data_IF_363565736376
#
_entry.id   IF_363565736376
#
_cell.length_a   1.000
_cell.length_b   1.000
_cell.length_c   1.000
_cell.angle_alpha   90.00
_cell.angle_beta   90.00
_cell.angle_gamma   90.00
#
_symmetry.space_group_name_H-M   'P 1'
#
loop_
_entity.id
_entity.type
_entity.pdbx_description
1 polymer ?
#
# COMPACT_ATOMS: atom_id res chain seq x y z
N UNK A 1 6.76 15.07 39.63
CA UNK A 1 6.35 15.51 38.29
C UNK A 1 6.66 14.38 37.21
N UNK A 2 5.85 13.43 36.83
CA UNK A 2 6.73 12.49 35.35
C UNK A 2 6.48 13.29 34.36
N UNK A 3 7.13 13.08 33.56
CA UNK A 3 7.53 14.06 32.55
C UNK A 3 6.10 13.45 31.57
N UNK A 4 5.78 13.86 30.43
CA UNK A 4 4.92 13.59 29.94
C UNK A 4 5.64 12.80 28.30
N UNK A 5 5.48 11.81 28.12
CA UNK A 5 6.36 11.10 27.05
C UNK A 5 6.15 11.89 25.62
N UNK A 6 7.76 11.87 25.46
CA UNK A 6 7.89 13.01 24.25
C UNK A 6 6.84 12.40 22.98
N UNK A 7 6.21 13.15 22.17
CA UNK A 7 5.74 12.58 21.11
C UNK A 7 6.91 11.62 19.94
N UNK A 8 6.56 10.60 19.97
CA UNK A 8 7.30 9.97 19.09
C UNK A 8 7.41 10.66 17.37
N UNK A 9 8.75 10.35 16.91
CA UNK A 9 9.24 11.50 15.76
C UNK A 9 8.61 10.76 15.01
N UNK A 10 7.86 11.32 13.41
CA UNK A 10 7.04 10.40 12.48
C UNK A 10 8.12 9.78 11.55
N UNK A 11 9.02 10.30 11.70
CA UNK A 11 10.28 9.67 11.07
C UNK A 11 11.93 9.56 11.92
N UNK A 12 12.38 8.33 11.81
CA UNK A 12 13.82 8.40 11.90
C UNK A 12 14.80 9.13 11.71
N UNK A 13 15.68 9.59 11.89
CA UNK A 13 17.30 10.89 11.41
C UNK A 13 17.20 10.12 10.53
N UNK A 14 17.62 8.63 10.01
CA UNK A 14 18.23 8.27 8.76
C UNK A 14 17.18 8.20 7.64
N UNK A 15 15.72 7.85 7.92
CA UNK A 15 14.60 8.62 7.24
C UNK A 15 14.68 9.95 6.20
N UNK A 16 15.02 10.60 7.55
CA UNK A 16 15.29 12.26 6.81
C UNK A 16 16.39 12.41 6.07
N UNK A 17 17.53 11.83 6.74
CA UNK A 17 18.90 12.10 5.98
C UNK A 17 18.91 11.16 4.44
N UNK A 18 17.76 10.42 4.27
CA UNK A 18 18.16 9.93 3.48
C UNK A 18 17.38 10.34 2.11
N UNK A 19 16.15 11.56 2.65
CA UNK A 19 15.48 12.20 1.82
C UNK A 19 15.80 13.26 1.32
N UNK A 20 16.49 14.00 2.49
CA UNK A 20 17.22 15.47 2.20
C UNK A 20 18.52 14.87 0.96
N UNK A 21 19.17 14.52 1.63
CA UNK A 21 20.63 14.28 1.54
C UNK A 21 21.16 13.33 0.35
N UNK A 22 22.24 13.40 -0.84
CA UNK A 22 22.58 12.61 -1.50
C UNK A 22 24.07 12.65 -1.31
N UNK A 23 24.71 11.34 -1.82
CA UNK A 23 25.91 11.44 -1.52
C UNK A 23 26.76 12.44 -2.29
N UNK A 24 27.34 13.05 -2.17
CA UNK A 24 28.46 14.07 -3.43
C UNK A 24 29.59 12.83 -3.86
N UNK A 25 29.23 13.25 -5.24
CA UNK A 25 30.51 12.28 -6.01
C UNK A 25 31.42 12.72 -6.27
N UNK A 26 32.89 12.55 -6.81
CA UNK A 26 33.76 12.86 -7.22
C UNK A 26 33.71 12.97 -8.46
N UNK A 27 35.12 13.42 -9.68
CA UNK A 27 35.18 13.29 -11.18
C UNK A 27 34.63 12.14 -11.62
N UNK A 28 34.75 11.03 -11.10
CA UNK A 28 34.65 9.73 -11.46
C UNK A 28 33.13 9.13 -11.29
N UNK A 29 32.26 9.86 -10.73
CA UNK A 29 31.20 9.76 -10.29
C UNK A 29 30.93 8.99 -9.32
N UNK A 30 32.10 8.97 -8.40
CA UNK A 30 32.33 7.93 -7.12
C UNK A 30 31.75 8.65 -5.83
N UNK A 31 31.16 7.94 -4.80
CA UNK A 31 31.11 8.48 -3.75
C UNK A 31 32.18 8.99 -3.12
N UNK A 32 31.93 10.55 -2.55
CA UNK A 32 32.55 11.20 -2.29
C UNK A 32 32.84 10.32 -0.26
N UNK A 33 33.57 10.38 0.10
CA UNK A 33 33.11 9.20 1.74
C UNK A 33 32.52 10.94 2.41
N UNK A 34 31.84 10.52 3.69
CA UNK A 34 31.28 11.82 4.62
C UNK A 34 30.72 13.10 3.82
N UNK A 35 30.84 12.91 2.83
CA UNK A 35 30.30 14.21 2.09
C UNK A 35 28.76 13.97 1.31
N UNK A 36 27.95 14.81 1.91
CA UNK A 36 26.30 14.65 1.59
C UNK A 36 25.95 15.97 0.84
N UNK A 37 25.38 15.68 -0.29
CA UNK A 37 24.49 17.24 -0.59
C UNK A 37 22.72 17.09 -0.08
N UNK A 38 22.73 18.36 0.43
CA UNK A 38 21.08 18.23 0.55
C UNK A 38 20.42 19.39 -0.34
N UNK A 39 19.08 18.40 -0.58
CA UNK A 39 18.32 19.18 -1.90
C UNK A 39 18.41 20.88 -1.95
N UNK A 40 18.58 21.57 -1.24
CA UNK A 40 18.81 22.74 -0.89
C UNK A 40 19.90 23.53 -1.40
N UNK A 41 21.01 22.00 -2.18
CA UNK A 41 22.54 22.43 -2.16
C UNK A 41 23.28 22.57 -1.40
N UNK A 42 23.20 23.05 -0.43
CA UNK A 42 24.23 22.84 0.79
C UNK A 42 24.93 21.82 1.27
N UNK A 43 26.32 21.38 1.03
CA UNK A 43 26.68 20.04 1.52
C UNK A 43 27.95 19.89 2.63
N UNK A 44 27.22 18.94 3.33
CA UNK A 44 27.22 18.64 4.86
C UNK A 44 28.56 17.78 4.61
N UNK A 45 29.02 17.81 5.86
CA UNK A 45 30.12 16.63 5.66
C UNK A 45 29.52 15.48 7.11
N UNK A 46 29.25 14.51 6.90
CA UNK A 46 28.65 13.56 8.23
C UNK A 46 30.16 12.69 8.78
N UNK A 47 30.58 12.98 9.85
CA UNK A 47 31.53 12.25 10.53
C UNK A 47 31.04 11.05 11.30
N UNK A 48 31.53 9.75 11.49
CA UNK A 48 31.66 8.85 12.27
C UNK A 48 31.21 9.26 13.53
N UNK A 49 31.48 9.86 14.15
CA UNK A 49 31.30 10.43 15.61
C UNK A 49 30.15 11.17 15.64
N UNK A 50 29.24 11.94 14.37
CA UNK A 50 28.35 12.75 15.23
C UNK A 50 27.05 12.23 14.66
N UNK A 51 27.34 10.52 14.01
CA UNK A 51 25.95 9.86 13.70
C UNK A 51 25.05 11.09 12.57
N UNK A 52 23.89 11.13 12.93
CA UNK A 52 22.58 12.33 12.19
C UNK A 52 22.41 13.63 12.63
N UNK A 53 23.15 14.10 13.64
CA UNK A 53 22.85 15.16 14.52
C UNK A 53 23.03 16.39 13.82
N UNK A 54 24.23 16.30 12.63
CA UNK A 54 24.72 17.71 11.75
C UNK A 54 23.81 17.48 11.09
N UNK A 55 23.55 16.40 9.98
CA UNK A 55 22.01 16.38 9.02
C UNK A 55 21.05 17.26 9.44
N UNK A 56 20.53 16.34 10.89
CA UNK A 56 19.46 16.47 11.39
C UNK A 56 19.32 18.63 11.68
N UNK A 57 20.19 18.99 12.27
CA UNK A 57 20.10 20.39 12.64
C UNK A 57 20.23 21.25 11.53
N UNK A 58 21.06 20.45 10.35
CA UNK A 58 20.79 21.65 9.02
C UNK A 58 19.44 21.46 8.46
N UNK A 59 18.19 20.16 8.59
CA UNK A 59 17.21 19.81 8.24
C UNK A 59 16.51 20.98 8.96
N UNK A 60 16.42 20.96 10.44
CA UNK A 60 15.10 21.68 10.84
C UNK A 60 15.50 23.03 10.73
N UNK A 61 16.40 24.05 10.02
CA UNK A 61 16.83 24.96 10.37
C UNK A 61 16.61 25.49 8.69
N UNK A 62 16.82 24.60 7.67
CA UNK A 62 16.69 25.12 6.01
C UNK A 62 15.45 24.50 5.69
N UNK A 63 14.81 23.70 5.98
CA UNK A 63 13.46 22.97 5.91
C UNK A 63 12.14 22.80 7.24
N UNK A 64 11.85 23.70 7.93
CA UNK A 64 11.35 23.54 8.36
C UNK A 64 9.52 22.15 8.82
N UNK A 65 9.73 22.63 7.53
CA UNK A 65 8.62 21.78 6.97
C UNK A 65 8.65 20.35 6.55
N UNK A 66 10.27 19.87 6.84
CA UNK A 66 10.59 18.48 6.57
C UNK A 66 9.59 17.49 6.54
N UNK A 67 8.68 17.35 7.58
CA UNK A 67 7.78 16.19 7.84
C UNK A 67 6.49 16.00 6.62
N UNK A 68 5.95 17.37 6.66
CA UNK A 68 5.12 17.67 5.43
C UNK A 68 5.63 17.78 3.93
N UNK A 69 6.78 17.85 3.76
CA UNK A 69 7.48 17.53 2.48
C UNK A 69 7.60 15.98 2.12
N UNK A 70 8.66 15.30 2.92
CA UNK A 70 8.34 13.94 3.16
C UNK A 70 7.40 13.02 2.68
N UNK A 71 5.49 14.01 3.60
CA UNK A 71 4.58 13.07 3.33
C UNK A 71 4.00 13.42 1.59
N UNK A 72 4.30 14.41 1.84
CA UNK A 72 3.90 14.87 -0.32
C UNK A 72 4.21 14.32 -1.24
N UNK A 73 5.86 13.93 -0.39
CA UNK A 73 6.72 13.48 -1.78
C UNK A 73 6.36 12.28 -2.70
N UNK A 74 6.52 12.57 -3.75
CA UNK A 74 5.69 11.43 -4.68
C UNK A 74 7.17 10.45 -5.80
N UNK A 75 6.45 9.12 -5.65
CA UNK A 75 7.57 8.77 -6.43
C UNK A 75 8.50 8.44 -7.38
N UNK A 76 7.70 10.09 -8.35
CA UNK A 76 8.91 10.55 -9.38
C UNK A 76 9.77 11.64 -8.37
N UNK A 77 9.99 12.05 -7.50
CA UNK A 77 10.60 12.99 -6.87
C UNK A 77 11.63 11.92 -5.94
N UNK A 78 11.47 11.11 -5.88
CA UNK A 78 11.96 10.48 -4.28
C UNK A 78 12.83 9.07 -5.37
N UNK A 79 12.61 8.36 -6.80
CA UNK A 79 12.68 7.25 -6.99
C UNK A 79 11.64 5.92 -6.38
N UNK A 80 11.72 6.30 -5.10
CA UNK A 80 11.31 5.09 -3.95
C UNK A 80 10.73 5.61 -2.98
N UNK A 81 9.59 4.83 -2.60
CA UNK A 81 9.23 5.54 -1.33
C UNK A 81 9.49 4.47 -0.06
N UNK A 82 10.01 2.72 -0.24
CA UNK A 82 10.80 2.64 0.31
C UNK A 82 11.60 2.63 1.32
N UNK A 83 12.44 4.04 0.72
CA UNK A 83 13.23 4.52 1.78
C UNK A 83 12.84 5.25 2.59
N UNK A 84 12.05 5.75 2.42
CA UNK A 84 10.97 6.87 3.66
C UNK A 84 9.82 6.07 4.25
N UNK A 85 9.44 4.34 3.92
CA UNK A 85 8.58 3.57 4.82
C UNK A 85 8.94 3.45 6.05
N UNK A 86 8.20 3.35 6.81
CA UNK A 86 8.82 1.84 8.29
C UNK A 86 8.75 0.66 8.13
N UNK A 87 9.85 0.56 8.27
CA UNK A 87 10.69 -1.03 8.20
C UNK A 87 9.58 -2.46 8.21
N UNK A 88 8.45 -2.04 9.27
CA UNK A 88 7.39 -3.07 9.38
C UNK A 88 6.95 -2.66 8.20
N UNK A 89 6.08 -1.64 7.49
CA UNK A 89 5.57 -1.46 6.73
C UNK A 89 5.85 -1.99 5.71
N UNK A 90 7.30 -1.49 5.30
CA UNK A 90 8.06 -2.16 4.01
C UNK A 90 7.84 -3.83 4.20
N UNK A 91 8.10 -4.35 5.15
CA UNK A 91 8.22 -5.75 5.21
C UNK A 91 6.81 -6.32 5.19
N UNK A 92 5.98 -5.83 5.31
CA UNK A 92 4.74 -6.53 5.44
C UNK A 92 3.77 -6.44 3.66
N UNK A 93 4.06 -5.01 3.14
CA UNK A 93 3.94 -5.11 2.12
C UNK A 93 4.67 -5.93 0.81
N UNK A 94 6.07 -6.18 1.17
CA UNK A 94 6.84 -7.51 0.68
C UNK A 94 6.52 -8.70 0.71
N UNK A 95 5.73 -8.97 1.85
CA UNK A 95 5.08 -10.24 1.90
C UNK A 95 3.65 -10.49 1.11
N UNK A 96 3.04 -9.32 1.25
CA UNK A 96 1.77 -8.77 0.42
C UNK A 96 1.69 -9.13 -0.86
N UNK A 97 2.92 -8.40 -1.74
CA UNK A 97 3.30 -8.29 -2.51
C UNK A 97 3.69 -9.86 -3.45
N UNK A 98 4.78 -10.53 -2.61
CA UNK A 98 5.00 -11.71 -3.29
C UNK A 98 4.22 -12.93 -3.16
N UNK A 99 3.34 -12.71 -2.03
CA UNK A 99 2.52 -13.90 -1.98
C UNK A 99 0.75 -13.57 -3.13
N UNK A 100 0.81 -12.66 -3.07
CA UNK A 100 -0.44 -12.03 -4.01
C UNK A 100 0.13 -12.41 -5.55
N UNK A 101 0.98 -11.99 -6.04
CA UNK A 101 2.14 -11.24 -7.19
C UNK A 101 2.27 -12.44 -7.64
N UNK A 102 2.75 -13.70 -7.54
CA UNK A 102 3.86 -14.80 -7.16
C UNK A 102 1.92 -15.84 -7.20
N UNK A 103 1.03 -15.59 -6.62
CA UNK A 103 -0.05 -16.62 -7.09
C UNK A 103 0.03 -17.84 -5.97
N UNK A 104 0.39 -17.54 -4.72
CA UNK A 104 1.20 -18.38 -3.54
C UNK A 104 -0.05 -18.65 -2.89
N UNK A 105 0.46 -20.26 -1.98
CA UNK A 105 -0.72 -20.34 -0.55
C UNK A 105 -0.51 -19.29 0.31
N UNK A 106 -1.39 -19.18 0.94
CA UNK A 106 -0.61 -18.29 2.10
C UNK A 106 -0.02 -18.32 3.44
N UNK A 107 0.04 -19.63 3.36
CA UNK A 107 0.83 -20.94 4.38
C UNK A 107 2.50 -20.16 3.90
N UNK A 108 2.45 -20.13 2.74
CA UNK A 108 3.78 -19.64 2.14
C UNK A 108 4.63 -18.94 3.04
N UNK A 109 3.99 -18.11 3.48
CA UNK A 109 4.90 -16.63 4.74
C UNK A 109 5.13 -17.22 5.97
N UNK A 110 4.86 -18.63 6.57
CA UNK A 110 5.37 -19.78 7.12
C UNK A 110 6.35 -20.89 7.01
N UNK A 111 6.35 -21.01 5.48
CA UNK A 111 7.11 -21.84 4.86
C UNK A 111 8.73 -21.78 5.47
N UNK A 112 9.45 -22.79 6.31
CA UNK A 112 10.59 -22.54 6.76
C UNK A 112 11.95 -22.28 5.66
N UNK A 113 12.01 -23.16 4.82
CA UNK A 113 13.40 -22.89 3.24
C UNK A 113 12.33 -21.00 3.12
N UNK A 114 11.31 -20.55 2.71
CA UNK A 114 11.17 -19.22 2.30
C UNK A 114 11.40 -18.35 3.43
N UNK A 115 11.24 -18.34 4.73
CA UNK A 115 11.75 -17.56 6.02
C UNK A 115 13.17 -18.09 5.64
N UNK A 116 13.85 -18.96 5.74
CA UNK A 116 15.20 -19.13 5.54
C UNK A 116 16.03 -18.60 4.77
N UNK A 117 15.50 -18.21 3.59
CA UNK A 117 16.16 -17.88 2.27
C UNK A 117 15.55 -16.50 1.85
N UNK A 118 14.75 -15.75 2.57
CA UNK A 118 14.06 -14.14 2.41
C UNK A 118 14.58 -13.40 3.53
N UNK A 119 14.71 -11.61 2.92
CA UNK A 119 15.09 -10.94 3.73
C UNK A 119 14.21 -10.16 4.34
N UNK A 120 12.65 -10.90 4.53
CA UNK A 120 11.78 -10.07 5.07
C UNK A 120 11.32 -10.95 6.49
N UNK A 121 11.44 -10.04 7.66
CA UNK A 121 10.70 -10.77 9.19
C UNK A 121 9.52 -11.72 9.21
N UNK A 122 9.87 -12.24 9.80
CA UNK A 122 9.07 -13.46 9.52
C UNK A 122 7.34 -13.01 10.05
N UNK A 123 6.26 -13.68 9.20
CA UNK A 123 4.92 -13.20 9.52
C UNK A 123 4.03 -14.68 9.67
N UNK A 124 2.95 -13.98 11.19
CA UNK A 124 1.98 -15.35 10.72
C UNK A 124 0.80 -15.45 9.28
N UNK A 125 0.50 -16.36 9.03
CA UNK A 125 -0.74 -16.65 8.12
C UNK A 125 -1.84 -15.47 8.48
N UNK A 126 -2.23 -15.75 10.31
CA UNK A 126 -3.25 -14.70 10.68
C UNK A 126 -3.11 -13.44 9.97
N UNK A 127 -1.73 -13.22 10.22
CA UNK A 127 -1.20 -11.37 10.39
C UNK A 127 -1.27 -11.34 8.94
N UNK A 128 -0.97 -11.53 7.77
CA UNK A 128 -0.83 -11.76 6.24
C UNK A 128 -2.61 -11.60 5.92
N UNK A 129 -2.92 -12.84 6.27
CA UNK A 129 -4.60 -12.17 5.84
C UNK A 129 -5.26 -11.33 6.80
N UNK A 130 -5.02 -10.53 7.69
CA UNK A 130 -5.81 -9.37 8.50
C UNK A 130 -4.78 -8.06 7.65
N UNK A 131 -3.75 -8.67 7.16
CA UNK A 131 -3.35 -7.11 6.25
C UNK A 131 -3.72 -7.41 4.66
N UNK A 132 -4.44 -8.36 4.21
CA UNK A 132 -4.68 -8.51 2.87
C UNK A 132 -6.20 -8.09 3.00
N UNK A 133 -6.97 -8.27 4.00
CA UNK A 133 -8.15 -8.09 4.39
C UNK A 133 -8.27 -6.69 4.62
N UNK A 134 -7.50 -6.15 5.16
CA UNK A 134 -7.19 -4.76 5.45
C UNK A 134 -6.88 -3.54 4.21
N UNK A 135 -6.04 -4.24 3.37
CA UNK A 135 -5.60 -3.74 1.91
C UNK A 135 -7.42 -3.74 0.82
N UNK A 136 -7.95 -5.10 0.82
CA UNK A 136 -8.74 -4.83 0.04
C UNK A 136 -9.61 -4.31 0.56
N UNK A 137 -10.67 -3.67 1.86
CA UNK A 137 -10.89 -2.25 2.67
C UNK A 137 -10.63 -1.25 1.85
N UNK A 138 -9.51 -0.85 1.95
CA UNK A 138 -9.11 0.57 1.23
C UNK A 138 -8.99 0.10 -0.33
N UNK A 139 -8.70 -0.21 -0.87
CA UNK A 139 -9.12 -0.37 -2.23
C UNK A 139 -10.46 -0.53 -2.71
N UNK A 140 -11.49 -1.40 -1.52
CA UNK A 140 -12.64 -0.88 -1.99
C UNK A 140 -12.84 0.45 -2.00
N UNK A 141 -12.41 1.24 -0.80
CA UNK A 141 -12.97 2.61 -0.48
C UNK A 141 -12.30 3.62 -1.80
N UNK A 142 -11.37 3.46 -2.40
CA UNK A 142 -10.71 4.22 -3.68
C UNK A 142 -11.08 3.62 -4.53
N UNK A 143 -12.36 2.36 -4.75
CA UNK A 143 -12.66 2.57 -6.15
C UNK A 143 -13.97 3.09 -5.68
N UNK A 144 -14.79 2.80 -4.64
CA UNK A 144 -15.72 3.53 -4.23
C UNK A 144 -15.60 5.25 -4.63
N UNK A 145 -14.53 5.69 -4.13
CA UNK A 145 -14.54 7.20 -4.43
C UNK A 145 -14.41 7.44 -6.54
N UNK A 146 -13.77 6.45 -6.62
CA UNK A 146 -14.13 7.12 -8.21
C UNK A 146 -14.94 6.46 -9.27
N UNK A 147 -15.46 5.79 -8.80
CA UNK A 147 -16.43 4.98 -9.21
C UNK A 147 -17.27 6.04 -10.32
N UNK A 148 -17.93 6.34 -11.37
CA UNK A 148 -18.84 7.43 -11.63
C UNK A 148 -20.39 7.25 -11.17
N UNK A 149 -21.45 7.80 -11.72
CA UNK A 149 -22.99 7.92 -11.63
C UNK A 149 -23.11 6.90 -12.86
N UNK A 150 -22.42 6.52 -13.62
CA UNK A 150 -22.94 5.37 -14.86
C UNK A 150 -21.84 4.72 -14.97
N UNK A 151 -21.88 3.56 -14.89
CA UNK A 151 -20.81 2.23 -15.57
C UNK A 151 -21.33 1.15 -15.45
N UNK A 152 -21.11 0.30 -16.34
CA UNK A 152 -21.23 -1.08 -17.19
C UNK A 152 -20.95 -1.61 -15.61
N UNK A 153 -22.31 -2.92 -16.16
CA UNK A 153 -21.29 -4.29 -14.97
C UNK A 153 -21.42 -5.52 -16.27
N UNK A 154 -20.25 -6.18 -15.44
CA UNK A 154 -19.93 -7.29 -16.18
C UNK A 154 -19.75 -8.76 -14.94
N UNK A 155 -20.63 -9.77 -15.25
CA UNK A 155 -20.98 -10.51 -14.76
C UNK A 155 -19.97 -12.15 -15.44
N UNK A 156 -19.29 -12.96 -14.56
CA UNK A 156 -19.03 -13.94 -14.42
C UNK A 156 -19.49 -15.29 -13.73
N UNK A 157 -20.14 -16.19 -14.07
CA UNK A 157 -20.55 -17.05 -13.26
C UNK A 157 -20.46 -18.42 -13.38
N UNK A 158 -19.87 -19.18 -12.34
CA UNK A 158 -19.72 -20.54 -12.53
C UNK A 158 -19.73 -21.50 -11.03
N UNK A 159 -20.00 -22.78 -11.28
CA UNK A 159 -20.69 -23.67 -10.52
C UNK A 159 -19.12 -24.59 -9.78
N UNK A 160 -18.63 -24.51 -8.26
CA UNK A 160 -17.63 -25.19 -7.98
C UNK A 160 -17.93 -26.37 -7.00
N UNK A 161 -18.10 -27.28 -6.71
CA UNK A 161 -18.44 -28.42 -5.56
C UNK A 161 -19.89 -28.02 -5.24
N UNK A 162 -20.72 -27.72 -5.78
CA UNK A 162 -22.28 -27.67 -5.48
C UNK A 162 -22.71 -26.36 -5.20
N UNK A 163 -21.67 -25.27 -5.36
CA UNK A 163 -21.76 -24.06 -5.10
C UNK A 163 -21.60 -23.20 -6.10
N UNK A 164 -22.84 -22.27 -6.35
CA UNK A 164 -22.99 -21.34 -7.61
C UNK A 164 -22.30 -20.00 -7.01
N UNK A 165 -21.23 -19.79 -7.81
CA UNK A 165 -20.09 -17.99 -7.46
C UNK A 165 -20.83 -17.08 -8.61
N UNK A 166 -20.52 -15.84 -8.60
CA UNK A 166 -20.72 -15.17 -9.12
C UNK A 166 -19.58 -13.74 -8.67
N UNK A 167 -18.79 -13.57 -10.24
CA UNK A 167 -17.68 -12.62 -9.84
C UNK A 167 -18.60 -11.03 -10.18
N UNK A 168 -18.65 -9.91 -10.11
CA UNK A 168 -18.52 -8.74 -10.45
C UNK A 168 -18.17 -7.57 -10.92
N UNK A 169 -17.54 -7.50 -11.53
CA UNK A 169 -16.91 -6.23 -12.13
C UNK A 169 -17.77 -5.36 -12.91
N UNK A 170 -17.59 -4.02 -12.30
CA UNK A 170 -17.38 -3.01 -12.96
C UNK A 170 -16.90 -2.37 -13.62
N UNK A 171 -17.54 -2.08 -15.01
CA UNK A 171 -16.60 -1.30 -16.06
C UNK A 171 -17.39 0.15 -16.99
N UNK A 172 -15.97 1.01 -16.93
CA UNK A 172 -16.34 2.55 -16.59
C UNK A 172 -15.09 3.06 -17.82
N UNK A 173 -15.04 4.36 -18.08
CA UNK A 173 -13.96 5.06 -18.98
C UNK A 173 -14.31 6.07 -18.28
N UNK A 174 -12.28 6.93 -18.09
CA UNK A 174 -12.20 7.55 -17.62
C UNK A 174 -11.40 7.97 -18.66
N UNK A 175 -11.40 9.42 -18.87
CA UNK A 175 -10.54 10.18 -20.06
C UNK A 175 -10.43 9.13 -21.29
N UNK A 176 -11.28 8.06 -21.66
CA UNK A 176 -11.56 7.83 -22.75
C UNK A 176 -10.87 6.25 -22.77
N UNK A 177 -10.66 6.33 -21.36
CA UNK A 177 -9.45 4.58 -20.85
C UNK A 177 -10.64 3.77 -20.34
N UNK A 178 -10.88 2.64 -20.53
CA UNK A 178 -12.00 1.96 -20.33
C UNK A 178 -11.06 1.00 -19.33
N UNK A 179 -11.55 0.88 -17.95
CA UNK A 179 -11.48 0.40 -16.04
C UNK A 179 -12.13 -0.32 -15.98
N UNK A 180 -11.54 -1.30 -15.40
CA UNK A 180 -12.47 -2.44 -14.83
C UNK A 180 -11.43 -2.95 -13.18
N UNK A 181 -12.46 -2.88 -12.68
CA UNK A 181 -12.52 -3.42 -11.22
C UNK A 181 -13.45 -4.63 -10.90
N UNK A 182 -12.66 -5.65 -10.28
CA UNK A 182 -13.60 -6.90 -9.34
C UNK A 182 -14.39 -6.07 -7.88
N UNK A 183 -15.62 -5.89 -7.68
CA UNK A 183 -16.37 -5.56 -7.08
C UNK A 183 -16.81 -6.71 -5.96
N UNK A 184 -17.09 -7.77 -5.87
CA UNK A 184 -16.83 -9.11 -5.22
C UNK A 184 -16.78 -10.35 -6.42
N UNK A 185 -16.96 -11.71 -5.33
CA UNK A 185 -16.11 -12.99 -5.39
C UNK A 185 -17.22 -13.49 -4.83
N UNK A 186 -18.20 -14.23 -4.96
CA UNK A 186 -18.95 -14.91 -3.69
C UNK A 186 -19.97 -15.62 -4.30
N UNK A 187 -20.01 -16.81 -3.13
CA UNK A 187 -21.67 -18.05 -3.69
C UNK A 187 -22.71 -16.61 -3.85
N UNK A 188 -23.63 -16.89 -4.75
CA UNK A 188 -24.82 -16.24 -4.98
C UNK A 188 -25.81 -16.64 -3.57
N UNK A 189 -25.88 -18.20 -2.87
CA UNK A 189 -26.94 -18.30 -2.01
C UNK A 189 -25.98 -18.08 -0.79
N UNK A 190 -26.30 -17.03 0.21
CA UNK A 190 -25.94 -16.47 1.19
C UNK A 190 -26.95 -17.08 2.14
N UNK A 191 -28.03 -16.88 2.25
CA UNK A 191 -29.27 -16.75 2.98
C UNK A 191 -30.03 -18.44 2.73
N UNK A 192 -30.65 -18.93 3.79
CA UNK A 192 -31.69 -20.20 3.59
C UNK A 192 -32.37 -20.37 2.45
N UNK A 193 -33.12 -18.84 2.44
CA UNK A 193 -34.00 -18.57 1.27
C UNK A 193 -33.69 -17.99 -0.04
N UNK A 194 -32.32 -18.48 -0.51
CA UNK A 194 -31.72 -17.89 -1.15
C UNK A 194 -31.85 -19.17 -2.65
N UNK A 195 -32.00 -18.74 -4.00
CA UNK A 195 -32.46 -19.01 -4.94
C UNK A 195 -31.01 -18.79 -6.40
N UNK A 196 -31.26 -19.46 -7.24
CA UNK A 196 -30.81 -18.93 -8.64
C UNK A 196 -31.23 -18.15 -9.08
N UNK A 197 -32.89 -17.50 -8.91
CA UNK A 197 -33.54 -16.72 -9.51
C UNK A 197 -33.26 -15.23 -9.52
N UNK A 198 -33.83 -14.59 -10.90
CA UNK A 198 -33.30 -13.64 -11.16
C UNK A 198 -33.42 -12.57 -10.32
N UNK A 199 -34.15 -12.73 -9.34
CA UNK A 199 -34.18 -11.77 -8.00
C UNK A 199 -33.14 -12.06 -6.54
N UNK A 200 -33.22 -12.90 -7.10
CA UNK A 200 -31.86 -13.07 -5.89
C UNK A 200 -30.56 -12.40 -6.83
N UNK A 201 -30.31 -12.54 -7.42
CA UNK A 201 -29.20 -11.75 -8.79
C UNK A 201 -29.37 -10.46 -8.81
N UNK A 202 -30.39 -9.55 -8.36
CA UNK A 202 -31.10 -8.32 -8.23
C UNK A 202 -30.98 -8.21 -7.47
N UNK A 203 -31.35 -8.52 -5.72
CA UNK A 203 -30.62 -8.45 -4.42
C UNK A 203 -29.28 -8.55 -4.19
N UNK A 204 -28.48 -9.57 -4.62
CA UNK A 204 -27.10 -9.63 -4.31
C UNK A 204 -26.40 -8.71 -5.22
N UNK A 205 -26.73 -8.56 -6.20
CA UNK A 205 -25.81 -6.84 -6.86
C UNK A 205 -26.10 -5.47 -6.02
N UNK A 206 -27.72 -5.67 -6.03
CA UNK A 206 -27.52 -4.50 -4.56
C UNK A 206 -26.96 -4.00 -3.52
N UNK A 207 -26.90 -5.59 -2.79
CA UNK A 207 -25.85 -5.59 -1.80
C UNK A 207 -24.87 -5.13 -1.69
N UNK A 208 -23.76 -5.64 -2.94
CA UNK A 208 -22.45 -5.34 -3.60
C UNK A 208 -22.29 -4.16 -3.98
N UNK A 209 -23.58 -3.44 -4.65
CA UNK A 209 -23.04 -2.54 -5.07
C UNK A 209 -23.28 -1.08 -3.60
N UNK A 210 -24.07 -1.16 -2.95
CA UNK A 210 -24.57 -0.66 -1.93
C UNK A 210 -23.08 -0.51 -1.12
N UNK A 211 -22.20 -1.78 -0.80
CA UNK A 211 -20.94 -1.58 0.02
C UNK A 211 -19.87 -0.70 -0.87
N UNK A 212 -19.95 0.00 -2.04
CA UNK A 212 -19.45 0.93 -2.78
C UNK A 212 -20.08 2.52 -2.98
N UNK A 213 -21.46 2.68 -2.18
CA UNK A 213 -22.13 3.49 -2.10
C UNK A 213 -23.10 3.83 -3.42
N UNK A 214 -22.98 2.78 -4.05
CA UNK A 214 -23.85 3.30 -5.98
C UNK A 214 -25.46 2.09 -5.22
N UNK A 215 -26.22 2.18 -5.73
CA UNK A 215 -27.59 1.51 -6.13
C UNK A 215 -27.59 1.53 -7.70
N UNK A 216 -28.69 0.35 -7.33
CA UNK A 216 -29.37 0.08 -8.69
C UNK A 216 -30.68 1.19 -9.41
N UNK A 217 -30.80 1.56 -10.44
CA UNK A 217 -31.57 2.18 -10.89
C UNK A 217 -32.50 1.44 -11.50
N UNK A 218 -33.90 1.75 -11.37
CA UNK A 218 -35.42 0.89 -11.77
C UNK A 218 -35.28 1.16 -12.91
#
# INVERSE_FOLDING_TARGET
>A
MLRAPRPRPSFSNAQVSAYFFTPCSDEYAEPVPEYFRCRCGTVRKQTRRNGFSNLMQHVRREHPSFEAEMRAATTAETGSLIHYARRTSVNRFGWLEWVVKANLPLVFCENPLARRYTNLEPISVETLRALMESVAQLVGLDIAGELPDRFGLMLDGWSHASVHYVAVFVCYAVDGVAKYALLSMAPIIQEPNDDLSARTHREYLAGVLETFGKALSD
#
